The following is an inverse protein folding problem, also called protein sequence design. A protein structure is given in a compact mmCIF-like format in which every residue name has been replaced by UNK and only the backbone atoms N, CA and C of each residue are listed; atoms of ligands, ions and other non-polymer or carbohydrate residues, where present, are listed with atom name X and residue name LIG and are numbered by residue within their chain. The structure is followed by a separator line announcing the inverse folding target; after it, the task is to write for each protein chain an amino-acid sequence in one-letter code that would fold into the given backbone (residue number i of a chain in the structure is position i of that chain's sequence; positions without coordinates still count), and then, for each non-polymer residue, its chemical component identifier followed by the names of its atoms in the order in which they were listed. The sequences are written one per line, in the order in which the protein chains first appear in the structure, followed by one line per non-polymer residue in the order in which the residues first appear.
data_IF_800462076274
#
_entry.id   IF_800462076274
#
_cell.length_a   1.000
_cell.length_b   1.000
_cell.length_c   1.000
_cell.angle_alpha   90.00
_cell.angle_beta   90.00
_cell.angle_gamma   90.00
#
_symmetry.space_group_name_H-M   'P 1'
#
loop_
_entity.id
_entity.type
_entity.pdbx_description
1 polymer ?
#
# COMPACT_ATOMS: atom_id res chain seq x y z
N UNK A 1 2.91 -21.63 -19.76
CA UNK A 1 2.25 -21.12 -18.81
C UNK A 1 0.63 -21.22 -18.76
N UNK A 2 0.38 -21.37 -19.99
CA UNK A 2 -1.45 -21.42 -20.57
C UNK A 2 -1.50 -22.57 -20.47
N UNK A 3 -0.61 -24.01 -20.66
CA UNK A 3 -0.78 -25.23 -20.57
C UNK A 3 -1.28 -25.62 -19.13
N UNK A 4 -0.52 -25.18 -18.37
CA UNK A 4 -0.53 -25.29 -16.68
C UNK A 4 -2.17 -24.61 -15.76
N UNK A 5 -2.50 -23.61 -16.51
CA UNK A 5 -3.75 -22.67 -16.02
C UNK A 5 -5.21 -23.69 -16.45
N UNK A 6 -4.46 -24.18 -17.96
CA UNK A 6 -6.18 -24.98 -18.34
C UNK A 6 -5.77 -26.05 -17.73
N UNK A 7 -5.26 -26.92 -16.97
CA UNK A 7 -5.51 -28.48 -16.57
C UNK A 7 -6.42 -28.37 -14.94
N UNK A 8 -6.04 -26.77 -14.24
CA UNK A 8 -6.66 -26.46 -12.86
C UNK A 8 -7.94 -25.74 -12.58
N UNK A 9 -8.59 -24.90 -13.86
CA UNK A 9 -9.29 -24.12 -13.63
C UNK A 9 -10.12 -24.42 -15.34
N UNK A 10 -11.33 -24.74 -15.30
CA UNK A 10 -11.99 -24.84 -16.12
C UNK A 10 -12.36 -22.75 -17.34
N UNK A 11 -11.36 -22.86 -18.08
CA UNK A 11 -11.40 -21.48 -19.21
C UNK A 11 -11.18 -21.58 -20.34
N UNK A 12 -12.09 -20.65 -20.70
CA UNK A 12 -11.80 -20.74 -22.14
C UNK A 12 -11.05 -19.90 -22.45
N UNK A 13 -9.72 -20.13 -23.20
CA UNK A 13 -8.40 -19.17 -23.53
C UNK A 13 -8.93 -18.96 -25.16
N UNK A 14 -9.02 -17.20 -25.35
CA UNK A 14 -8.64 -16.89 -26.66
C UNK A 14 -7.36 -16.50 -27.11
N UNK A 15 -6.89 -16.50 -28.10
CA UNK A 15 -5.39 -15.92 -28.59
C UNK A 15 -5.76 -14.94 -29.58
N UNK A 16 -5.28 -13.47 -28.55
CA UNK A 16 -4.84 -12.84 -29.54
C UNK A 16 -5.05 -11.22 -28.66
N UNK A 17 -4.78 -9.81 -29.20
CA UNK A 17 -5.12 -8.78 -29.05
C UNK A 17 -6.29 -8.45 -28.53
N UNK A 18 -6.62 -8.18 -26.99
CA UNK A 18 -8.64 -7.75 -26.45
C UNK A 18 -8.59 -6.61 -27.27
N UNK A 19 -8.11 -5.71 -27.87
CA UNK A 19 -8.53 -4.20 -27.97
C UNK A 19 -9.01 -4.56 -29.80
N UNK A 20 -9.04 -5.79 -30.34
CA UNK A 20 -9.48 -6.05 -31.44
C UNK A 20 -11.37 -6.69 -30.88
N UNK A 21 -12.11 -6.37 -31.74
CA UNK A 21 -13.63 -6.40 -31.22
C UNK A 21 -14.05 -7.79 -32.03
N UNK A 22 -13.71 -8.80 -33.05
CA UNK A 22 -12.96 -10.33 -33.17
C UNK A 22 -12.90 -10.81 -32.33
N UNK A 23 -11.77 -10.71 -31.64
CA UNK A 23 -10.56 -11.37 -30.62
C UNK A 23 -12.05 -11.33 -29.31
N UNK A 24 -12.72 -10.20 -28.91
CA UNK A 24 -13.74 -10.13 -27.97
C UNK A 24 -14.79 -11.23 -28.61
N UNK A 25 -15.25 -10.89 -29.70
CA UNK A 25 -16.53 -11.53 -30.03
C UNK A 25 -15.89 -13.22 -29.74
N UNK A 26 -15.12 -13.60 -30.15
CA UNK A 26 -14.77 -15.01 -29.96
C UNK A 26 -14.69 -15.25 -28.68
N UNK A 27 -14.23 -13.92 -27.46
CA UNK A 27 -14.13 -14.62 -26.31
C UNK A 27 -16.12 -14.67 -25.57
N UNK A 28 -16.89 -14.27 -26.79
CA UNK A 28 -18.23 -14.41 -26.31
C UNK A 28 -18.73 -13.63 -25.24
N UNK A 29 -18.39 -12.21 -25.48
CA UNK A 29 -18.35 -10.68 -24.46
C UNK A 29 -19.73 -10.55 -24.12
N UNK A 30 -20.68 -11.12 -25.41
CA UNK A 30 -22.30 -10.56 -24.86
C UNK A 30 -22.62 -11.38 -24.00
N UNK A 31 -22.01 -12.21 -22.99
CA UNK A 31 -22.62 -13.27 -22.68
C UNK A 31 -22.00 -13.34 -20.96
N UNK A 32 -20.86 -12.09 -20.94
CA UNK A 32 -20.05 -12.02 -19.89
C UNK A 32 -20.85 -10.56 -19.29
N UNK A 33 -21.11 -10.92 -17.44
CA UNK A 33 -21.31 -9.74 -16.70
C UNK A 33 -19.91 -8.57 -16.67
N UNK A 34 -18.43 -9.17 -16.02
CA UNK A 34 -17.94 -8.59 -15.70
C UNK A 34 -16.44 -8.68 -16.61
N UNK A 35 -15.86 -8.00 -17.27
CA UNK A 35 -14.58 -8.00 -18.06
C UNK A 35 -13.46 -7.43 -16.90
N UNK A 36 -12.34 -7.72 -17.03
CA UNK A 36 -10.92 -7.03 -16.18
C UNK A 36 -9.73 -6.95 -17.26
N UNK A 37 -9.53 -5.67 -17.49
CA UNK A 37 -8.52 -5.60 -18.35
C UNK A 37 -6.88 -5.23 -17.77
N UNK A 38 -6.15 -6.21 -17.62
CA UNK A 38 -4.59 -6.15 -17.47
C UNK A 38 -3.91 -6.53 -17.80
N UNK A 39 -3.58 -5.88 -19.23
CA UNK A 39 -1.88 -6.23 -19.72
C UNK A 39 -1.13 -5.30 -19.67
N UNK A 40 -0.37 -5.47 -20.38
CA UNK A 40 0.86 -4.28 -20.05
C UNK A 40 0.84 -2.69 -20.31
N UNK A 41 0.17 -2.46 -21.69
CA UNK A 41 -0.07 -1.42 -22.09
C UNK A 41 -1.57 -0.89 -21.78
N UNK A 42 -1.18 0.19 -21.09
CA UNK A 42 -2.70 1.09 -20.24
C UNK A 42 -3.77 1.57 -21.19
N UNK A 43 -2.95 1.88 -22.94
CA UNK A 43 -4.21 2.16 -24.00
C UNK A 43 -4.58 1.06 -24.22
N UNK A 44 -4.14 -0.62 -24.59
CA UNK A 44 -4.77 -1.50 -24.86
C UNK A 44 -5.96 -2.16 -23.99
N UNK A 45 -5.26 -1.72 -22.20
CA UNK A 45 -6.75 -1.63 -21.10
C UNK A 45 -7.81 -1.06 -21.87
N UNK A 46 -7.19 0.50 -21.96
CA UNK A 46 -8.60 1.41 -22.12
C UNK A 46 -9.11 0.71 -23.14
N UNK A 47 -9.02 1.01 -24.60
CA UNK A 47 -9.41 0.20 -25.78
C UNK A 47 -10.13 -0.62 -25.71
N UNK A 48 -9.56 -1.86 -24.86
CA UNK A 48 -10.28 -2.85 -24.30
C UNK A 48 -11.44 -3.02 -23.90
N UNK A 49 -11.32 -2.21 -22.67
CA UNK A 49 -13.16 -1.92 -21.98
C UNK A 49 -14.00 -0.94 -22.86
N UNK A 50 -13.00 0.25 -23.99
CA UNK A 50 -14.06 0.67 -24.65
C UNK A 50 -14.86 -0.11 -25.48
N UNK A 51 -13.91 -0.50 -26.13
CA UNK A 51 -14.19 -1.77 -27.52
C UNK A 51 -15.49 -2.80 -26.37
N UNK A 52 -15.63 -3.80 -25.38
CA UNK A 52 -16.41 -4.40 -24.83
C UNK A 52 -17.73 -3.41 -23.82
N UNK A 53 -17.81 -2.38 -23.86
CA UNK A 53 -19.04 -1.22 -23.62
C UNK A 53 -20.02 -1.51 -24.89
N UNK A 54 -18.62 -1.31 -26.55
CA UNK A 54 -19.76 -0.76 -27.50
C UNK A 54 -20.18 -1.99 -27.57
N UNK A 55 -19.66 -3.40 -28.01
CA UNK A 55 -20.42 -4.71 -28.01
C UNK A 55 -21.28 -5.10 -27.08
N UNK A 56 -20.98 -5.01 -25.84
CA UNK A 56 -22.10 -5.13 -24.78
C UNK A 56 -21.88 -4.23 -23.13
N UNK A 57 -22.88 -3.04 -23.70
CA UNK A 57 -23.25 -1.99 -22.56
C UNK A 57 -23.46 -2.36 -20.97
N UNK A 58 -23.98 -3.70 -21.07
CA UNK A 58 -24.37 -3.60 -19.68
C UNK A 58 -23.19 -5.18 -18.95
N UNK A 59 -21.87 -5.03 -19.79
CA UNK A 59 -20.96 -5.72 -19.08
C UNK A 59 -20.06 -4.42 -18.07
N UNK A 60 -19.61 -4.80 -16.59
CA UNK A 60 -19.39 -3.90 -16.27
C UNK A 60 -17.48 -4.25 -16.58
N UNK A 61 -16.72 -2.98 -16.81
CA UNK A 61 -15.71 -3.47 -17.29
C UNK A 61 -14.83 -2.99 -15.67
N UNK A 62 -13.63 -3.53 -15.92
CA UNK A 62 -12.35 -2.92 -14.93
C UNK A 62 -11.16 -3.09 -15.60
N UNK A 63 -10.42 -1.91 -15.45
CA UNK A 63 -9.00 -1.74 -16.02
C UNK A 63 -7.80 -1.16 -15.22
N UNK A 64 -6.64 -2.00 -15.20
CA UNK A 64 -5.49 -1.49 -14.88
C UNK A 64 -4.90 -0.42 -15.59
N UNK A 65 -5.07 0.83 -14.76
CA UNK A 65 -4.26 2.05 -15.23
C UNK A 65 -2.83 2.51 -14.36
N UNK A 66 -2.12 2.11 -14.99
CA UNK A 66 -0.62 2.70 -14.02
C UNK A 66 -0.19 4.49 -14.37
N UNK A 67 -0.43 4.63 -15.92
CA UNK A 67 -0.06 6.22 -16.45
C UNK A 67 -0.65 7.13 -15.65
N UNK A 68 -0.38 8.43 -15.21
CA UNK A 68 -0.82 9.40 -14.22
C UNK A 68 -1.76 9.96 -14.89
N UNK A 69 -1.36 10.43 -16.02
CA UNK A 69 -1.80 11.40 -17.22
C UNK A 69 -3.69 10.62 -17.38
N UNK A 70 -3.87 9.11 -17.00
CA UNK A 70 -4.95 8.69 -17.46
C UNK A 70 -5.83 8.84 -16.22
N UNK A 71 -5.32 9.15 -15.13
CA UNK A 71 -6.03 9.03 -13.65
C UNK A 71 -6.16 10.43 -13.45
N UNK A 72 -5.51 11.67 -14.36
CA UNK A 72 -5.91 13.11 -13.74
C UNK A 72 -6.45 13.87 -15.04
N UNK A 73 -7.08 15.12 -14.55
CA UNK A 73 -7.37 16.35 -16.23
C UNK A 73 -7.87 15.32 -17.09
N UNK A 74 -7.61 16.00 -18.21
CA UNK A 74 -8.26 15.25 -19.42
C UNK A 74 -8.55 14.03 -19.88
N UNK A 75 -7.06 13.37 -19.36
CA UNK A 75 -6.85 11.66 -19.51
C UNK A 75 -7.93 11.05 -18.84
N UNK A 76 -8.57 12.01 -17.72
CA UNK A 76 -9.36 11.21 -16.73
C UNK A 76 -10.83 10.92 -17.75
N UNK A 77 -11.40 11.79 -18.03
CA UNK A 77 -12.39 12.08 -19.28
C UNK A 77 -12.66 11.01 -19.92
N UNK A 78 -11.44 10.80 -20.93
CA UNK A 78 -10.94 9.73 -21.70
C UNK A 78 -11.42 8.02 -21.12
N UNK A 79 -10.66 7.93 -19.41
CA UNK A 79 -11.20 6.51 -19.07
C UNK A 79 -12.79 6.25 -18.23
N UNK A 80 -13.25 7.69 -17.82
CA UNK A 80 -14.50 7.63 -17.01
C UNK A 80 -15.51 8.35 -17.72
N UNK A 81 -15.47 8.41 -19.21
CA UNK A 81 -16.17 8.88 -19.74
C UNK A 81 -17.45 8.03 -20.56
N UNK A 82 -18.48 8.32 -20.83
CA UNK A 82 -20.17 7.77 -21.42
C UNK A 82 -19.36 6.60 -21.56
N UNK A 83 -18.36 5.65 -22.69
CA UNK A 83 -18.21 4.52 -22.80
C UNK A 83 -16.65 4.11 -21.42
N UNK A 84 -16.60 4.56 -21.04
CA UNK A 84 -15.65 4.50 -20.04
C UNK A 84 -15.57 3.61 -19.21
N UNK A 85 -14.48 3.34 -18.29
CA UNK A 85 -14.42 2.05 -17.82
C UNK A 85 -14.74 2.50 -16.36
N UNK A 86 -15.75 1.51 -15.57
CA UNK A 86 -16.17 1.33 -14.59
C UNK A 86 -15.59 1.43 -13.67
N UNK A 87 -14.75 0.72 -13.57
CA UNK A 87 -13.25 0.28 -12.55
C UNK A 87 -12.20 0.60 -12.54
N UNK A 88 -11.30 2.09 -12.41
CA UNK A 88 -9.86 2.18 -12.43
C UNK A 88 -9.01 1.27 -11.34
N UNK A 89 -8.07 0.20 -11.51
CA UNK A 89 -7.07 -0.43 -10.59
C UNK A 89 -6.11 0.30 -10.78
N UNK A 90 -5.30 1.40 -10.05
CA UNK A 90 -4.57 2.20 -9.60
C UNK A 90 -3.30 1.17 -8.53
N UNK A 91 -2.51 -0.28 -8.90
CA UNK A 91 -1.82 -0.40 -7.97
C UNK A 91 -0.59 0.44 -7.38
N UNK A 92 -0.24 1.09 -8.05
CA UNK A 92 0.48 2.63 -7.64
C UNK A 92 0.65 3.62 -6.69
N UNK A 93 -0.88 3.67 -7.05
CA UNK A 93 -2.36 4.93 -6.83
C UNK A 93 -1.92 4.59 -5.15
N UNK A 94 -3.00 3.59 -5.19
CA UNK A 94 -3.03 2.74 -3.59
C UNK A 94 -1.73 2.54 -2.72
N UNK A 95 -0.71 1.80 -3.43
CA UNK A 95 0.61 1.80 -2.30
C UNK A 95 0.87 2.91 -2.24
N UNK A 96 1.55 4.45 -2.90
CA UNK A 96 1.43 5.63 -2.32
C UNK A 96 0.50 6.11 -1.17
N UNK A 97 -0.61 6.02 -1.77
CA UNK A 97 -1.32 6.67 -0.86
C UNK A 97 -1.62 5.82 0.57
N UNK A 98 -1.21 4.50 0.90
CA UNK A 98 -0.81 3.67 1.80
C UNK A 98 0.24 4.30 2.21
N UNK A 99 1.61 4.28 2.08
CA UNK A 99 2.71 4.68 2.47
C UNK A 99 2.80 6.11 2.64
N UNK A 100 1.74 7.35 2.22
CA UNK A 100 1.69 8.73 2.77
C UNK A 100 0.97 8.53 4.04
N UNK A 101 0.01 7.48 4.26
CA UNK A 101 -0.67 7.76 5.38
C UNK A 101 0.18 6.69 6.57
N UNK A 102 0.80 6.01 6.68
CA UNK A 102 1.76 5.42 7.71
C UNK A 102 3.11 6.33 7.94
N UNK A 103 3.39 7.56 6.65
CA UNK A 103 4.37 8.36 7.31
C UNK A 103 3.60 9.48 8.21
N UNK A 104 2.42 9.95 7.52
CA UNK A 104 1.85 10.91 8.42
C UNK A 104 0.90 10.88 9.64
N UNK A 105 1.18 9.16 9.85
CA UNK A 105 0.33 8.90 11.12
C UNK A 105 1.74 7.60 11.71
N UNK A 106 2.93 8.06 12.18
CA UNK A 106 3.96 7.27 12.87
C UNK A 106 3.95 6.72 13.69
N UNK A 107 3.20 5.35 13.94
CA UNK A 107 2.88 4.70 14.83
C UNK A 107 1.92 3.62 14.34
N UNK A 108 1.42 3.58 13.48
CA UNK A 108 0.83 2.64 12.78
C UNK A 108 1.64 1.87 12.17
N UNK A 109 1.08 0.70 12.28
CA UNK A 109 2.36 -0.90 11.09
C UNK A 109 1.06 -0.66 10.17
N UNK A 110 -0.15 -0.31 9.85
CA UNK A 110 -0.93 -0.84 9.24
C UNK A 110 -1.58 0.45 9.13
N UNK A 111 -2.72 0.75 7.91
CA UNK A 111 -4.01 1.44 7.79
C UNK A 111 -4.75 1.29 6.64
N UNK A 112 -6.02 0.85 6.65
CA UNK A 112 -6.82 0.29 5.66
C UNK A 112 -8.31 1.05 5.81
N UNK A 113 -8.28 1.97 4.67
CA UNK A 113 -9.80 2.95 4.96
C UNK A 113 -10.88 1.97 4.08
N UNK A 114 -11.97 2.04 4.44
CA UNK A 114 -13.24 1.55 4.42
C UNK A 114 -14.49 2.97 4.47
N UNK A 115 -15.64 2.43 3.62
CA UNK A 115 -16.61 4.00 3.30
C UNK A 115 -15.90 4.95 2.79
N UNK A 116 -14.91 4.99 1.81
CA UNK A 116 -14.39 6.30 1.16
C UNK A 116 -13.65 7.11 2.23
N UNK A 117 -12.86 6.61 2.66
CA UNK A 117 -11.89 7.35 3.74
C UNK A 117 -12.74 7.30 5.13
N UNK A 118 -14.04 7.41 5.58
CA UNK A 118 -14.58 7.73 6.67
C UNK A 118 -14.41 6.76 7.90
N UNK A 119 -14.15 5.95 7.89
CA UNK A 119 -13.68 4.58 8.33
C UNK A 119 -12.36 4.28 8.50
N UNK A 120 -11.40 3.59 9.54
CA UNK A 120 -10.52 3.13 8.97
C UNK A 120 -10.12 2.00 9.71
N UNK A 121 -9.29 1.41 9.15
CA UNK A 121 -8.40 -0.42 10.55
C UNK A 121 -7.61 0.48 10.52
N UNK A 122 -6.70 1.13 11.65
CA UNK A 122 -5.61 0.82 12.37
C UNK A 122 -4.80 -0.29 13.00
N UNK A 123 -3.99 -0.75 12.49
CA UNK A 123 -2.69 -1.41 13.34
C UNK A 123 -1.92 -0.95 14.03
N UNK A 124 -1.57 -1.21 15.48
CA UNK A 124 -0.52 -0.47 16.07
C UNK A 124 -0.01 -1.24 17.06
N UNK A 125 1.30 -1.33 17.17
CA UNK A 125 2.08 -2.73 18.05
C UNK A 125 1.77 -1.62 19.60
N UNK A 126 1.13 -2.90 21.05
CA UNK A 126 1.45 -2.17 21.87
C UNK A 126 2.93 -1.54 22.72
N UNK A 127 3.37 -1.08 22.88
CA UNK A 127 4.52 -0.57 23.63
C UNK A 127 4.17 -0.78 24.86
N UNK A 128 5.51 -0.65 26.05
CA UNK A 128 5.36 -0.39 27.54
C UNK A 128 5.40 0.35 27.67
N UNK A 129 4.64 0.82 28.60
CA UNK A 129 4.11 2.40 29.40
C UNK A 129 3.39 3.04 28.67
N UNK A 130 2.63 2.21 27.53
CA UNK A 130 1.46 3.09 26.91
C UNK A 130 0.21 3.10 27.68
N UNK A 131 -0.91 3.98 27.27
CA UNK A 131 -2.00 4.20 28.19
C UNK A 131 -2.91 2.75 28.25
N UNK A 132 -2.87 2.16 27.61
CA UNK A 132 -4.15 0.70 27.64
C UNK A 132 -2.99 -0.17 27.37
N UNK A 133 -2.06 -0.09 27.48
CA UNK A 133 -1.21 -1.46 27.41
C UNK A 133 -1.34 -2.03 29.06
N UNK A 134 -1.21 -2.95 29.08
CA UNK A 134 -1.63 -3.90 30.50
C UNK A 134 -3.18 -3.47 31.54
N UNK A 135 -3.82 -2.85 30.59
CA UNK A 135 -5.76 -2.45 30.39
C UNK A 135 -6.74 -3.75 30.07
N UNK A 136 -8.09 -4.05 30.22
CA UNK A 136 -8.74 -4.77 29.23
C UNK A 136 -9.37 -3.86 28.97
N UNK A 137 -9.75 -4.64 27.50
CA UNK A 137 -10.08 -4.10 25.94
C UNK A 137 -11.30 -3.00 26.46
N UNK A 138 -12.46 -3.90 27.58
CA UNK A 138 -13.53 -2.94 27.81
C UNK A 138 -13.10 -1.12 28.44
N UNK A 139 -11.69 -0.91 28.76
CA UNK A 139 -11.23 0.47 29.87
C UNK A 139 -11.11 1.69 28.48
N UNK A 140 -10.97 1.14 27.14
CA UNK A 140 -10.50 1.67 26.32
C UNK A 140 -11.36 3.25 25.57
N UNK A 141 -12.93 2.44 26.26
CA UNK A 141 -13.72 4.09 26.52
C UNK A 141 -13.29 4.83 27.92
N UNK A 142 -13.02 4.29 28.69
CA UNK A 142 -12.25 5.63 29.49
C UNK A 142 -11.48 6.24 29.24
N UNK A 143 -10.07 5.78 28.44
CA UNK A 143 -8.88 6.26 27.96
C UNK A 143 -9.70 7.58 27.04
N UNK A 144 -10.21 6.83 26.13
CA UNK A 144 -10.90 8.24 24.75
C UNK A 144 -12.31 8.38 24.69
N UNK A 145 -13.26 8.74 25.37
CA UNK A 145 -14.38 8.78 25.44
C UNK A 145 -15.22 9.56 24.74
N UNK A 146 -14.43 10.52 23.74
CA UNK A 146 -14.97 11.14 22.80
C UNK A 146 -14.35 10.63 21.35
N UNK A 147 -13.95 9.19 21.59
CA UNK A 147 -13.51 8.72 20.12
C UNK A 147 -14.43 7.40 19.67
N UNK A 148 -15.30 7.28 19.15
CA UNK A 148 -15.92 5.94 18.70
C UNK A 148 -15.10 5.01 17.73
N UNK A 149 -14.37 4.40 18.69
CA UNK A 149 -13.95 3.03 18.27
C UNK A 149 -13.74 1.83 18.84
N UNK A 150 -13.22 0.47 18.19
CA UNK A 150 -13.55 -0.61 18.93
C UNK A 150 -12.00 -1.22 18.33
N UNK A 151 -11.63 -2.34 19.34
CA UNK A 151 -10.77 -3.04 19.13
C UNK A 151 -11.62 -4.34 18.24
N UNK A 152 -11.01 -4.75 16.90
CA UNK A 152 -11.71 -5.67 16.13
C UNK A 152 -10.38 -7.10 16.59
N UNK A 153 -9.41 -6.62 16.58
CA UNK A 153 -8.79 -8.05 16.56
C UNK A 153 -7.39 -7.92 17.33
N UNK A 154 -6.43 -8.51 18.32
CA UNK A 154 -5.56 -8.65 18.74
C UNK A 154 -4.79 -9.85 18.00
N UNK A 155 -3.21 -9.24 17.68
CA UNK A 155 -1.92 -10.54 17.53
C UNK A 155 -1.52 -10.59 17.98
N UNK A 156 -0.81 -11.72 18.66
CA UNK A 156 0.06 -12.35 19.84
C UNK A 156 0.43 -13.45 19.39
N UNK A 157 1.62 -13.59 19.57
CA UNK A 157 2.14 -14.69 19.29
C UNK A 157 1.80 -15.55 18.05
N UNK A 158 1.79 -15.11 17.06
CA UNK A 158 1.06 -15.71 15.39
C UNK A 158 -0.23 -16.07 15.77
N UNK A 159 -0.80 -15.69 16.86
CA UNK A 159 -2.55 -16.23 16.72
C UNK A 159 -3.29 -14.88 16.59
N UNK A 160 -4.58 -15.17 16.09
CA UNK A 160 -5.59 -13.92 15.79
C UNK A 160 -6.28 -14.32 17.19
N UNK A 161 -6.85 -13.23 17.87
CA UNK A 161 -7.73 -12.89 19.25
C UNK A 161 -8.69 -12.35 18.51
N UNK A 162 -9.92 -12.93 18.79
CA UNK A 162 -11.24 -11.89 18.63
C UNK A 162 -11.27 -11.48 19.84
N UNK A 163 -11.08 -9.89 20.42
CA UNK A 163 -10.88 -9.94 21.67
C UNK A 163 -12.44 -9.67 22.69
N UNK A 164 -12.65 -10.04 24.37
CA UNK A 164 -13.67 -9.43 24.88
C UNK A 164 -13.33 -8.61 25.94
N UNK A 165 -14.01 -7.81 26.39
CA UNK A 165 -13.80 -7.02 27.35
C UNK A 165 -12.92 -6.98 28.00
N UNK A 166 -13.26 -8.27 28.85
CA UNK A 166 -12.06 -8.65 29.89
C UNK A 166 -10.85 -9.22 29.38
N UNK A 167 -10.56 -9.08 27.90
CA UNK A 167 -8.88 -9.17 27.82
C UNK A 167 -8.28 -8.04 28.15
N UNK A 168 -6.86 -8.38 28.13
CA UNK A 168 -6.08 -7.46 28.38
C UNK A 168 -5.11 -7.18 27.41
N UNK A 169 -4.44 -5.69 26.90
CA UNK A 169 -3.58 -5.52 26.01
C UNK A 169 -2.17 -6.02 26.23
N UNK A 170 -1.70 -6.46 25.91
CA UNK A 170 0.03 -7.03 26.89
C UNK A 170 0.73 -6.27 25.44
N UNK A 171 1.98 -6.01 25.97
CA UNK A 171 3.03 -4.85 25.18
C UNK A 171 4.10 -6.28 24.15
N UNK A 172 3.46 -5.89 23.22
CA UNK A 172 4.38 -6.64 21.56
C UNK A 172 2.93 -7.37 21.05
N UNK A 173 1.89 -6.88 21.64
CA UNK A 173 0.54 -7.14 20.58
C UNK A 173 0.34 -6.23 19.59
N UNK A 174 -0.05 -6.73 18.49
CA UNK A 174 -0.59 -6.23 17.45
C UNK A 174 -1.80 -5.42 17.36
N UNK A 175 -2.78 -5.06 17.99
CA UNK A 175 -3.83 -4.37 18.07
C UNK A 175 -4.56 -3.70 16.97
N UNK A 176 -5.22 -4.10 16.66
CA UNK A 176 -5.97 -3.71 14.98
C UNK A 176 -7.61 -2.94 16.03
N UNK A 177 -7.60 -1.66 15.13
CA UNK A 177 -8.55 -1.15 15.75
C UNK A 177 -9.50 -0.28 14.45
N UNK A 178 -10.71 -0.29 14.84
CA UNK A 178 -11.96 0.05 13.84
C UNK A 178 -11.92 1.91 14.37
N UNK A 179 -12.33 2.88 13.82
CA UNK A 179 -12.28 4.12 14.13
C UNK A 179 -12.61 5.25 12.64
N UNK A 180 -13.24 6.28 13.07
CA UNK A 180 -12.97 7.46 12.12
C UNK A 180 -12.06 7.84 11.55
N UNK A 181 -11.79 8.23 10.27
CA UNK A 181 -10.32 8.22 9.66
C UNK A 181 -9.58 9.82 10.34
N UNK A 182 -10.93 10.60 10.99
CA UNK A 182 -9.76 11.54 11.57
C UNK A 182 -9.14 11.91 12.98
N UNK A 183 -9.71 10.20 13.56
CA UNK A 183 -9.39 10.07 14.79
C UNK A 183 -8.19 8.69 15.29
N UNK A 184 -7.96 8.92 13.80
CA UNK A 184 -6.25 7.66 13.80
C UNK A 184 -5.12 8.29 15.21
N UNK A 185 -4.84 9.51 14.73
CA UNK A 185 -4.13 9.76 15.66
C UNK A 185 -4.20 9.83 17.43
N UNK A 186 -5.25 10.20 17.90
CA UNK A 186 -6.19 9.66 19.02
C UNK A 186 -6.25 8.44 19.28
N UNK A 187 -6.08 7.15 18.37
CA UNK A 187 -6.36 5.79 19.02
C UNK A 187 -4.86 5.55 18.95
N UNK A 188 -4.09 6.14 17.77
CA UNK A 188 -2.70 5.45 18.12
C UNK A 188 -1.87 6.20 19.35
N UNK A 189 -2.38 7.04 20.08
CA UNK A 189 -1.48 7.42 21.68
C UNK A 189 -1.96 6.84 22.13
N UNK A 190 -3.08 5.81 22.41
CA UNK A 190 -3.13 5.09 23.49
C UNK A 190 -2.37 3.73 23.41
N UNK A 191 -2.01 2.74 22.35
CA UNK A 191 -0.85 1.89 22.37
C UNK A 191 1.01 2.65 22.35
N UNK A 192 0.85 3.70 22.16
CA UNK A 192 1.91 4.18 22.10
C UNK A 192 2.84 5.35 23.33
N UNK A 193 3.70 5.32 23.78
CA UNK A 193 4.55 6.83 23.86
C UNK A 193 4.94 8.38 23.44
N UNK A 194 4.32 8.92 23.74
CA UNK A 194 4.44 10.10 22.68
C UNK A 194 5.48 10.25 21.73
N UNK A 195 5.17 9.61 20.53
CA UNK A 195 6.10 9.55 19.00
C UNK A 195 6.69 11.25 18.86
N UNK A 196 7.78 11.25 18.49
CA UNK A 196 7.82 12.91 17.87
C UNK A 196 7.34 12.83 16.24
N UNK A 197 6.55 13.67 16.02
CA UNK A 197 6.29 13.89 14.53
C UNK A 197 7.44 13.90 13.39
N UNK A 198 7.33 12.61 12.58
CA UNK A 198 8.21 12.69 11.66
C UNK A 198 8.83 13.99 10.44
N UNK A 199 9.73 14.68 10.18
CA UNK A 199 10.16 15.83 9.51
C UNK A 199 10.78 15.84 8.84
N UNK A 200 11.83 14.66 8.52
CA UNK A 200 12.52 14.01 7.76
C UNK A 200 12.64 12.67 6.74
N UNK A 201 12.24 12.66 5.78
CA UNK A 201 12.16 11.55 4.93
C UNK A 201 12.95 11.57 3.85
N UNK A 202 13.23 10.00 3.84
CA UNK A 202 14.81 10.19 2.25
C UNK A 202 13.79 8.40 1.96
N UNK A 203 13.29 9.09 0.43
CA UNK A 203 12.96 8.10 -0.88
C UNK A 203 14.34 7.78 -1.70
N UNK A 204 14.38 6.23 -1.37
CA UNK A 204 15.19 5.32 -2.42
C UNK A 204 14.17 5.00 -3.60
N UNK A 205 14.87 5.67 -4.51
CA UNK A 205 14.09 5.35 -6.07
C UNK A 205 13.10 6.37 -6.36
N UNK A 206 13.67 6.71 -7.76
CA UNK A 206 12.57 8.09 -7.99
C UNK A 206 11.10 7.54 -8.97
N UNK A 207 11.32 6.55 -9.24
CA UNK A 207 10.00 5.68 -10.27
C UNK A 207 8.80 6.25 -9.74
N UNK A 208 7.99 5.68 -10.15
CA UNK A 208 7.10 6.32 -10.40
C UNK A 208 5.80 6.05 -8.80
N UNK A 209 5.75 5.02 -8.27
CA UNK A 209 5.78 5.78 -6.62
C UNK A 209 7.01 6.63 -5.85
N UNK A 210 7.49 6.23 -6.08
CA UNK A 210 8.60 7.64 -5.32
C UNK A 210 8.26 9.03 -5.37
N UNK A 211 8.18 9.27 -7.16
CA UNK A 211 7.68 10.28 -7.68
C UNK A 211 6.63 10.76 -7.00
N UNK A 212 5.49 9.87 -6.78
CA UNK A 212 3.97 10.64 -6.75
C UNK A 212 4.29 10.69 -4.88
N UNK A 213 4.41 9.51 -3.98
CA UNK A 213 5.29 9.54 -2.78
C UNK A 213 5.87 10.93 -2.87
N UNK A 214 6.87 11.47 -3.14
CA UNK A 214 7.42 13.18 -3.15
C UNK A 214 6.40 14.25 -3.16
N UNK A 215 5.77 14.05 -4.55
CA UNK A 215 4.67 14.93 -4.71
C UNK A 215 3.99 14.86 -3.60
N UNK A 216 3.59 14.14 -3.25
CA UNK A 216 2.08 13.95 -1.89
C UNK A 216 2.94 14.73 -1.17
N UNK A 217 3.70 14.72 -0.75
CA UNK A 217 4.48 14.87 1.03
C UNK A 217 5.64 16.02 0.61
N UNK A 218 5.59 16.72 -0.43
CA UNK A 218 6.53 17.95 -1.02
C UNK A 218 5.69 19.19 0.26
N UNK A 219 5.98 19.71 0.76
CA UNK A 219 5.50 20.90 1.62
C UNK A 219 5.30 20.24 2.98
N UNK A 220 5.22 19.49 3.04
CA UNK A 220 4.63 18.95 4.85
C UNK A 220 6.02 18.24 5.53
N UNK A 221 6.90 18.07 5.02
CA UNK A 221 8.41 17.38 4.97
C UNK A 221 9.15 17.69 4.05
N UNK A 222 10.50 17.56 4.98
CA UNK A 222 12.07 17.71 4.22
C UNK A 222 12.22 16.30 3.79
N UNK A 223 12.09 16.20 2.63
CA UNK A 223 12.30 15.34 1.92
C UNK A 223 13.40 15.16 0.97
N UNK A 224 14.21 14.29 0.91
CA UNK A 224 15.04 13.74 -0.05
C UNK A 224 14.91 12.49 -0.41
N UNK A 225 15.47 12.19 -2.21
CA UNK A 225 15.36 11.51 -2.76
C UNK A 225 16.58 10.93 -3.34
N UNK A 226 16.80 9.52 -3.40
CA UNK A 226 18.20 9.24 -3.86
C UNK A 226 17.52 8.39 -5.38
N UNK A 227 18.57 8.90 -6.38
CA UNK A 227 18.29 7.64 -7.98
C UNK A 227 19.02 7.74 -8.70
N UNK A 228 19.53 6.67 -8.81
CA UNK A 228 20.61 6.37 -9.69
C UNK A 228 20.88 6.70 -10.76
N UNK A 229 19.33 6.89 -11.57
CA UNK A 229 19.30 7.53 -12.95
C UNK A 229 19.80 8.84 -13.23
N UNK A 230 20.54 9.22 -13.84
CA UNK A 230 21.22 10.78 -14.16
C UNK A 230 19.95 11.53 -14.67
N UNK A 231 19.24 11.08 -15.68
CA UNK A 231 18.34 11.83 -16.66
C UNK A 231 16.82 12.05 -15.82
N UNK A 232 16.73 10.89 -15.01
CA UNK A 232 15.69 10.64 -14.20
C UNK A 232 15.73 11.68 -13.38
N UNK A 233 16.81 12.26 -12.39
CA UNK A 233 17.54 12.75 -11.55
C UNK A 233 16.64 14.63 -11.95
N UNK A 234 17.22 14.63 -13.17
CA UNK A 234 17.30 16.04 -13.59
C UNK A 234 15.86 16.04 -13.78
N UNK A 235 14.90 15.04 -14.53
CA UNK A 235 13.25 15.57 -14.44
C UNK A 235 12.46 15.50 -13.00
N UNK A 236 13.09 14.91 -12.25
CA UNK A 236 12.77 14.59 -10.84
C UNK A 236 12.99 16.40 -10.30
N UNK A 237 13.94 16.68 -10.49
CA UNK A 237 14.34 18.12 -9.57
C UNK A 237 13.59 19.26 -10.48
N UNK A 238 13.25 18.98 -11.83
CA UNK A 238 12.12 20.28 -12.42
C UNK A 238 10.75 19.69 -12.21
N UNK A 239 10.48 18.81 -11.66
CA UNK A 239 9.12 18.43 -11.10
C UNK A 239 8.73 18.91 -9.53
N UNK A 240 9.83 18.74 -8.78
CA UNK A 240 9.68 19.11 -7.71
C UNK A 240 10.00 20.64 -7.04
N UNK A 241 9.24 21.26 -6.11
CA UNK A 241 9.80 22.44 -5.90
C UNK A 241 10.80 22.31 -4.93
N UNK A 242 10.42 21.35 -3.53
CA UNK A 242 11.04 22.04 -2.21
C UNK A 242 12.22 20.52 -1.98
N UNK A 243 11.95 19.57 -2.73
CA UNK A 243 12.93 18.28 -2.28
C UNK A 243 13.96 18.17 -2.96
N UNK A 244 15.24 17.32 -2.51
CA UNK A 244 16.28 17.73 -2.56
C UNK A 244 16.55 16.13 -3.22
N UNK A 245 17.12 16.33 -4.52
CA UNK A 245 16.96 15.10 -5.73
C UNK A 245 18.67 14.97 -5.53
N UNK A 246 19.16 13.66 -4.96
CA UNK A 246 21.02 12.88 -5.39
C UNK A 246 20.99 11.99 -6.09
N UNK A 247 21.74 12.34 -6.58
CA UNK A 247 22.19 10.85 -7.56
C UNK A 247 23.51 10.09 -7.22
N UNK A 248 22.40 9.15 -7.04
CA UNK A 248 23.69 7.70 -6.74
C UNK A 248 22.65 6.68 -6.37
N UNK A 249 23.61 5.66 -5.77
CA UNK A 249 22.84 4.21 -5.20
C UNK A 249 22.19 4.08 -3.86
N UNK A 250 21.41 3.73 -3.31
CA UNK A 250 20.81 3.63 -1.91
C UNK A 250 21.12 2.96 -1.10
N UNK A 251 21.95 1.87 -1.49
CA UNK A 251 22.71 1.03 -0.94
C UNK A 251 24.12 1.37 -0.54
N UNK A 252 24.71 2.57 -1.58
CA UNK A 252 26.24 3.45 -0.67
C UNK A 252 26.12 4.03 0.70
N UNK A 253 26.79 3.19 1.67
CA UNK A 253 26.89 3.67 2.83
C UNK A 253 27.67 4.93 2.96
N UNK A 254 28.28 5.74 1.93
CA UNK A 254 29.16 6.52 2.40
C UNK A 254 28.03 8.23 1.73
N UNK A 255 27.16 7.52 0.93
CA UNK A 255 26.14 8.83 0.54
C UNK A 255 25.30 8.88 1.28
N UNK A 256 24.88 7.69 2.27
CA UNK A 256 23.70 7.68 3.19
C UNK A 256 24.27 8.24 4.39
N UNK A 257 25.68 8.67 4.52
CA UNK A 257 26.08 8.64 6.17
C UNK A 257 26.11 10.89 5.61
N UNK A 258 26.84 10.92 4.20
CA UNK A 258 27.16 11.91 3.84
C UNK A 258 25.34 12.98 4.55
N UNK A 259 24.40 11.95 4.06
CA UNK A 259 23.19 12.93 3.97
C UNK A 259 22.67 12.76 5.11
N UNK A 260 22.83 12.29 6.05
CA UNK A 260 23.15 12.07 7.31
C UNK A 260 21.43 11.20 7.65
N UNK A 261 21.61 9.70 7.66
CA UNK A 261 20.59 8.80 7.67
C UNK A 261 20.09 8.82 8.61
N UNK A 262 21.23 9.01 9.73
CA UNK A 262 20.48 8.78 11.22
C UNK A 262 19.47 10.13 12.13
N UNK A 263 19.82 10.66 10.90
CA UNK A 263 18.72 12.16 11.29
C UNK A 263 16.96 12.00 10.29
N UNK A 264 17.15 11.06 9.87
CA UNK A 264 16.22 10.57 8.81
C UNK A 264 14.85 9.80 9.86
N UNK A 265 14.16 9.99 10.12
CA UNK A 265 12.88 10.08 10.95
C UNK A 265 12.44 8.64 9.64
N UNK A 266 11.77 8.45 8.57
CA UNK A 266 11.24 7.73 7.48
C UNK A 266 12.28 7.50 6.40
N UNK A 267 12.50 6.50 6.20
CA UNK A 267 13.54 5.76 5.22
C UNK A 267 12.52 4.88 4.11
N UNK A 268 11.90 4.81 3.05
CA UNK A 268 11.48 4.29 1.83
C UNK A 268 12.28 3.99 0.81
N UNK A 269 12.05 2.83 0.35
CA UNK A 269 12.41 1.86 -0.44
C UNK A 269 11.80 1.48 -1.03
N UNK A 270 11.80 2.26 -2.63
CA UNK A 270 10.33 1.99 -3.34
C UNK A 270 11.29 1.63 -4.85
N UNK A 271 12.19 1.42 -5.60
CA UNK A 271 12.83 0.87 -6.40
C UNK A 271 11.59 0.25 -7.25
N UNK A 272 11.76 -0.43 -8.20
CA UNK A 272 11.55 -1.62 -9.34
C UNK A 272 12.27 -2.92 -8.90
N UNK A 273 13.35 -3.21 -7.73
CA UNK A 273 14.02 -4.01 -7.56
C UNK A 273 13.28 -4.60 -5.93
N UNK A 274 13.30 -5.90 -5.68
CA UNK A 274 12.90 -6.08 -4.26
C UNK A 274 13.79 -6.00 -3.35
N UNK A 275 15.05 -6.83 -3.93
CA UNK A 275 16.63 -7.18 -3.60
C UNK A 275 16.83 -5.64 -3.28
N UNK A 276 17.31 -4.65 -3.63
CA UNK A 276 17.55 -3.15 -3.11
C UNK A 276 16.99 -3.06 -2.75
N UNK A 277 15.34 -2.71 -2.95
CA UNK A 277 14.48 -2.18 -1.69
C UNK A 277 14.70 -2.90 -0.08
N UNK A 278 14.92 -4.09 -0.05
CA UNK A 278 15.28 -4.74 1.04
C UNK A 278 16.61 -4.45 1.80
N UNK A 279 17.33 -4.50 1.13
CA UNK A 279 19.26 -4.34 1.34
C UNK A 279 19.14 -2.98 1.53
N UNK A 280 18.47 -2.05 0.56
CA UNK A 280 18.85 -0.35 1.43
C UNK A 280 17.76 -0.22 2.10
N UNK A 281 16.57 -0.39 2.76
CA UNK A 281 16.02 -0.41 4.09
C UNK A 281 16.45 -0.87 4.93
N UNK A 282 16.87 -2.32 5.01
CA UNK A 282 18.12 -2.73 6.04
C UNK A 282 19.12 -1.95 6.21
N UNK A 283 20.14 -1.32 5.79
CA UNK A 283 21.27 -0.78 5.60
C UNK A 283 20.87 0.72 6.16
N UNK A 284 19.83 1.28 5.82
CA UNK A 284 19.44 3.06 6.40
C UNK A 284 18.86 2.45 8.13
N UNK A 285 17.92 1.63 8.06
CA UNK A 285 17.90 0.85 9.53
C UNK A 285 18.91 0.67 10.51
N UNK A 286 20.31 0.08 10.01
CA UNK A 286 21.33 -0.53 11.03
C UNK A 286 21.96 1.10 11.11
N UNK A 287 21.84 1.54 9.99
CA UNK A 287 22.71 3.22 9.58
C UNK A 287 22.06 4.20 10.57
N UNK A 288 20.72 3.62 11.38
CA UNK A 288 20.24 5.10 12.57
C UNK A 288 18.62 5.39 12.05
N UNK A 289 18.35 5.43 11.07
CA UNK A 289 17.04 5.57 10.21
C UNK A 289 16.21 5.28 11.28
N UNK A 290 15.43 6.54 12.17
CA UNK A 290 14.34 5.92 13.22
C UNK A 290 12.83 4.67 12.53
N UNK A 291 12.49 4.37 11.12
CA UNK A 291 12.00 3.99 10.71
C UNK A 291 12.54 3.62 9.39
N UNK A 292 12.09 2.49 8.32
CA UNK A 292 12.52 2.10 7.32
C UNK A 292 11.34 1.22 6.85
N UNK A 293 10.73 1.29 5.58
CA UNK A 293 9.85 0.80 4.70
C UNK A 293 10.69 0.54 3.72
N UNK A 294 9.99 -1.12 2.84
CA UNK A 294 10.47 -1.37 1.88
C UNK A 294 9.22 -1.94 1.06
N UNK A 295 9.13 -1.90 -0.34
CA UNK A 295 8.89 -2.12 -0.94
C UNK A 295 8.79 -3.98 -1.40
N UNK A 296 7.82 -4.31 -1.64
CA UNK A 296 8.27 -5.43 -2.34
C UNK A 296 7.26 -6.49 -3.12
N UNK A 297 7.28 -6.72 -4.29
CA UNK A 297 6.49 -7.37 -5.38
C UNK A 297 6.12 -8.86 -4.94
N UNK A 298 7.55 -9.83 -4.72
CA UNK A 298 7.25 -11.46 -3.99
C UNK A 298 6.50 -11.39 -2.56
N UNK A 299 5.42 -12.12 -2.17
CA UNK A 299 5.32 -12.82 -1.12
C UNK A 299 6.03 -13.56 -0.63
N UNK A 300 7.18 -14.54 -1.37
CA UNK A 300 8.64 -14.78 -0.45
C UNK A 300 9.68 -14.13 0.44
N UNK A 301 9.63 -12.74 0.05
CA UNK A 301 10.27 -12.06 0.62
C UNK A 301 10.27 -11.42 2.15
N UNK A 302 8.62 -11.96 2.27
CA UNK A 302 7.77 -11.38 3.49
C UNK A 302 8.58 -11.85 4.56
N UNK A 303 8.33 -14.15 4.55
CA UNK A 303 8.53 -14.74 5.37
C UNK A 303 10.15 -14.62 5.41
N UNK A 304 11.15 -13.79 4.95
CA UNK A 304 12.81 -14.04 4.81
C UNK A 304 12.81 -12.79 5.60
N UNK A 305 12.00 -11.55 5.79
CA UNK A 305 12.21 -10.04 6.68
C UNK A 305 11.86 -10.26 7.83
N UNK A 306 12.40 -9.94 8.48
CA UNK A 306 12.54 -9.85 10.10
C UNK A 306 11.81 -8.45 10.49
N UNK A 307 10.73 -8.17 11.25
CA UNK A 307 10.60 -6.92 11.90
C UNK A 307 11.17 -6.28 12.64
N UNK A 308 12.33 -6.78 13.20
CA UNK A 308 13.80 -5.86 13.82
C UNK A 308 14.39 -5.24 12.96
N UNK A 309 14.59 -6.06 11.14
CA UNK A 309 15.48 -5.54 10.41
C UNK A 309 14.75 -4.54 9.13
N UNK A 310 13.43 -4.44 9.23
CA UNK A 310 12.68 -3.83 8.40
C UNK A 310 11.69 -3.41 9.56
N UNK A 311 10.83 -2.20 9.31
CA UNK A 311 10.09 -1.62 10.42
C UNK A 311 8.81 -2.25 9.94
N UNK A 312 8.52 -1.92 8.25
CA UNK A 312 7.63 -2.03 7.50
C UNK A 312 7.67 -1.98 6.04
N UNK A 313 6.98 -3.49 5.76
CA UNK A 313 7.07 -3.72 4.64
C UNK A 313 5.84 -4.02 3.68
N UNK A 314 5.48 -3.35 2.46
CA UNK A 314 4.78 -3.23 1.94
C UNK A 314 4.82 -4.19 0.74
N UNK A 315 3.35 -4.44 0.06
CA UNK A 315 3.06 -5.34 -0.94
C UNK A 315 2.53 -4.40 -2.14
N UNK A 316 3.45 -4.38 -3.31
CA UNK A 316 2.59 -3.88 -4.22
C UNK A 316 1.29 -4.61 -4.78
N UNK A 317 0.97 -5.70 -5.09
CA UNK A 317 0.00 -6.61 -5.12
C UNK A 317 -0.20 -7.54 -3.56
N UNK A 318 -1.45 -7.11 -3.25
CA UNK A 318 -2.30 -7.76 -1.70
C UNK A 318 -2.70 -8.90 -2.61
N UNK A 319 -2.83 -9.87 -3.30
CA UNK A 319 -2.99 -10.98 -3.26
C UNK A 319 -3.47 -11.47 -1.66
N UNK A 320 -4.82 -11.73 -1.53
CA UNK A 320 -5.29 -12.29 -0.19
C UNK A 320 -4.35 -13.75 0.03
N UNK A 321 -3.33 -13.91 0.57
CA UNK A 321 -3.02 -15.29 0.67
C UNK A 321 -4.03 -16.23 1.08
N UNK A 322 -4.19 -17.57 0.62
CA UNK A 322 -4.85 -18.43 0.84
C UNK A 322 -4.60 -18.85 2.01
N UNK A 323 -3.59 -18.66 2.96
CA UNK A 323 -3.35 -19.13 4.32
C UNK A 323 -3.96 -17.96 5.01
N UNK A 324 -4.79 -16.53 4.66
CA UNK A 324 -5.00 -15.48 5.52
C UNK A 324 -7.00 -16.20 5.54
N UNK A 325 -7.09 -16.82 4.28
CA UNK A 325 -8.85 -17.43 4.81
C UNK A 325 -8.78 -18.80 5.25
N UNK A 326 -8.11 -19.54 5.24
CA UNK A 326 -7.66 -20.44 5.77
C UNK A 326 -8.13 -20.53 7.60
N UNK A 327 -8.11 -19.45 8.29
CA UNK A 327 -8.35 -18.98 9.60
C UNK A 327 -9.74 -18.41 9.65
N UNK A 328 -10.20 -18.21 8.57
CA UNK A 328 -11.79 -17.82 9.04
C UNK A 328 -12.67 -18.48 8.34
N UNK A 329 -12.99 -19.92 9.01
CA UNK A 329 -13.78 -20.39 9.29
C UNK A 329 -14.86 -20.12 10.10
N UNK A 330 -16.03 -18.82 9.45
CA UNK A 330 -16.97 -18.78 10.53
C UNK A 330 -17.60 -20.26 11.24
N UNK A 331 -17.83 -20.18 12.58
CA UNK A 331 -18.67 -21.23 13.00
C UNK A 331 -20.04 -21.41 12.42
N UNK A 332 -20.55 -22.27 11.77
CA UNK A 332 -21.97 -22.50 11.23
C UNK A 332 -22.58 -22.17 12.58
N UNK A 333 -23.41 -21.66 12.13
CA UNK A 333 -24.28 -21.58 13.51
C UNK A 333 -25.31 -22.60 12.73
N UNK A 334 -25.73 -23.56 14.28
CA UNK A 334 -26.45 -24.62 14.85
C UNK A 334 -27.20 -23.90 15.51
#
# INVERSE_FOLDING_TARGET
SDVYKRQHIDLKTVEGNASYPKVLEQADINNIDVAVAMMESDEVNIIACQMIKLLNNNTKTMARIRTFEYLKGKGKQIVEGEQGIDVIISPEELITAQICRLIENPGATQIMDFANGKVSMVSVKAKEGAPITGHKVAELRQHIPKVDTRIAAIYREDKVIAPKGDDIVETGDEVFFITESRDIKKVISELRVKEIASKTIMIAGGGRIGRRLAESLEGKFNLKIIEINKDRCIYLSEKLDSSLVLNGDSSDSALLEEENIEKTDFFCSVTDDDEANVMSSMLAKKMGAKKSLSLVNKNAYLDLISKEQIDITCLLYTSPSPRDLSTSRMPSSA
#
